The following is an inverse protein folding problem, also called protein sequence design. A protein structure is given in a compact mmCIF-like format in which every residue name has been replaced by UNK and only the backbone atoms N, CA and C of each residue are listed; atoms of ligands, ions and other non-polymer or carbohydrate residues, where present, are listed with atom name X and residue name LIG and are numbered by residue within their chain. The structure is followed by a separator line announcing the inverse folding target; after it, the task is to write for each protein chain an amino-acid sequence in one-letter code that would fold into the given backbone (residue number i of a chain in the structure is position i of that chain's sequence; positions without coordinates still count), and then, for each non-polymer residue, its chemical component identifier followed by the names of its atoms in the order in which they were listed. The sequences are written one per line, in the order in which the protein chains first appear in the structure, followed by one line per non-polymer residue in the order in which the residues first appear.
data_IF_393094633832
#
_entry.id   IF_393094633832
#
_cell.length_a   1.000
_cell.length_b   1.000
_cell.length_c   1.000
_cell.angle_alpha   90.00
_cell.angle_beta   90.00
_cell.angle_gamma   90.00
#
_symmetry.space_group_name_H-M   'P 1'
#
loop_
_entity.id
_entity.type
_entity.pdbx_description
1 polymer ?
#
# COMPACT_ATOMS: atom_id res chain seq x y z
N UNK A 1 -0.45 52.65 -10.20
CA UNK A 1 -0.40 51.47 -11.25
C UNK A 1 0.49 50.35 -10.92
N UNK A 2 0.46 50.40 -9.32
CA UNK A 2 2.05 49.39 -8.70
C UNK A 2 1.65 48.53 -7.28
N UNK A 3 -0.18 48.59 -7.05
CA UNK A 3 -0.93 47.78 -6.30
C UNK A 3 -1.00 45.97 -7.35
N UNK A 4 -1.65 46.43 -8.44
CA UNK A 4 -1.81 45.16 -8.90
C UNK A 4 -0.55 43.91 -9.11
N UNK A 5 0.48 44.83 -9.44
CA UNK A 5 1.64 43.95 -9.87
C UNK A 5 1.76 43.23 -8.50
N UNK A 6 1.96 43.35 -7.39
CA UNK A 6 2.40 42.74 -6.56
C UNK A 6 1.50 41.40 -5.97
N UNK A 7 0.55 41.00 -6.04
CA UNK A 7 -0.64 40.39 -6.22
C UNK A 7 -0.60 39.10 -7.45
N UNK A 8 0.20 39.49 -7.97
CA UNK A 8 0.20 38.74 -9.65
C UNK A 8 1.94 37.35 -9.28
N UNK A 9 2.74 37.92 -8.20
CA UNK A 9 3.75 37.06 -7.85
C UNK A 9 3.78 36.20 -6.73
N UNK A 10 2.93 36.39 -6.16
CA UNK A 10 2.43 35.58 -4.77
C UNK A 10 1.74 34.26 -5.38
N UNK A 11 1.07 34.24 -6.69
CA UNK A 11 0.46 32.90 -6.89
C UNK A 11 1.06 32.34 -8.14
N UNK A 12 2.81 32.41 -8.12
CA UNK A 12 3.17 31.39 -8.92
C UNK A 12 3.99 30.35 -7.95
N UNK A 13 3.78 30.15 -6.94
CA UNK A 13 3.58 28.94 -6.19
C UNK A 13 2.90 28.15 -6.08
N UNK A 14 1.83 27.91 -7.30
CA UNK A 14 1.50 26.45 -7.22
C UNK A 14 2.20 25.44 -7.44
N UNK A 15 2.53 24.76 -6.09
CA UNK A 15 3.12 23.93 -5.41
C UNK A 15 2.26 22.80 -6.96
N UNK A 16 3.41 22.40 -7.31
CA UNK A 16 3.46 21.22 -8.76
C UNK A 16 2.92 19.92 -7.63
N UNK A 17 1.86 19.53 -8.13
CA UNK A 17 1.18 18.53 -7.35
C UNK A 17 2.58 17.22 -7.63
N UNK A 18 3.02 16.85 -6.38
CA UNK A 18 4.38 15.30 -6.39
C UNK A 18 3.77 14.87 -7.06
N UNK A 19 4.90 14.17 -8.37
CA UNK A 19 4.33 12.75 -9.55
C UNK A 19 3.88 12.16 -8.98
N UNK A 20 2.12 12.51 -9.31
CA UNK A 20 1.42 11.52 -8.45
C UNK A 20 1.06 10.66 -8.90
N UNK A 21 1.69 9.16 -9.00
CA UNK A 21 1.36 7.87 -9.39
C UNK A 21 0.16 7.70 -10.32
N UNK A 22 0.11 7.43 -11.03
CA UNK A 22 -0.97 7.25 -11.89
C UNK A 22 -1.37 5.53 -11.26
N UNK A 23 -3.07 5.39 -11.26
CA UNK A 23 -3.76 4.35 -10.32
C UNK A 23 -3.72 3.23 -11.95
N UNK A 24 -3.47 2.01 -11.02
CA UNK A 24 -3.18 0.75 -11.95
C UNK A 24 -4.63 -0.11 -11.94
N UNK A 25 -5.22 -0.50 -13.00
CA UNK A 25 -6.15 -1.51 -13.55
C UNK A 25 -5.98 -3.02 -13.30
N UNK A 26 -6.03 -3.92 -12.50
CA UNK A 26 -5.70 -4.99 -12.09
C UNK A 26 -6.65 -5.63 -13.17
N UNK A 27 -7.56 -5.59 -13.99
CA UNK A 27 -8.21 -6.11 -14.96
C UNK A 27 -7.78 -5.82 -16.17
N UNK A 28 -7.31 -4.84 -16.73
CA UNK A 28 -6.87 -4.25 -17.60
C UNK A 28 -5.81 -4.28 -17.92
N UNK A 29 -4.89 -4.18 -16.72
CA UNK A 29 -3.15 -4.49 -16.44
C UNK A 29 -2.33 -3.68 -16.82
N UNK A 30 -3.10 -2.53 -16.88
CA UNK A 30 -2.88 -1.07 -18.19
C UNK A 30 -2.88 0.09 -17.02
N UNK A 31 -2.03 1.33 -16.95
CA UNK A 31 -2.16 2.61 -17.04
C UNK A 31 -3.55 3.00 -17.70
N UNK A 32 -4.84 3.08 -17.45
CA UNK A 32 -5.73 3.62 -17.94
C UNK A 32 -6.49 4.97 -17.31
N UNK A 33 -7.41 5.66 -18.55
CA UNK A 33 -8.23 6.80 -18.03
C UNK A 33 -9.27 6.05 -16.74
N UNK A 34 -9.06 7.45 -16.01
CA UNK A 34 -10.07 6.80 -14.70
C UNK A 34 -11.16 8.05 -14.54
N UNK A 35 -11.91 7.37 -13.87
CA UNK A 35 -13.09 8.45 -13.46
C UNK A 35 -13.31 8.49 -11.85
N UNK A 36 -13.11 9.41 -10.92
CA UNK A 36 -13.50 9.23 -9.42
C UNK A 36 -14.79 9.35 -9.43
N UNK A 37 -15.13 8.44 -8.12
CA UNK A 37 -16.61 7.73 -7.73
C UNK A 37 -16.26 8.50 -6.04
N UNK A 38 -17.13 9.12 -5.61
CA UNK A 38 -17.25 8.96 -4.29
C UNK A 38 -17.74 7.53 -3.36
N UNK A 39 -17.06 7.10 -2.70
CA UNK A 39 -17.40 5.41 -2.22
C UNK A 39 -17.74 5.87 -0.80
N UNK A 40 -18.39 5.26 0.35
CA UNK A 40 -18.62 5.55 1.37
C UNK A 40 -17.60 4.15 2.76
N UNK A 41 -17.05 4.60 3.17
CA UNK A 41 -16.11 3.77 4.13
C UNK A 41 -16.80 4.06 5.69
N UNK A 42 -17.01 3.00 5.95
CA UNK A 42 -17.45 3.11 7.59
C UNK A 42 -16.30 3.03 8.04
N UNK A 43 -15.73 4.07 9.08
CA UNK A 43 -15.02 4.37 10.41
C UNK A 43 -15.37 4.35 12.18
N UNK A 44 -14.77 3.30 13.14
CA UNK A 44 -14.72 4.08 14.00
C UNK A 44 -14.55 4.68 14.79
N UNK A 45 -15.37 5.53 15.59
CA UNK A 45 -15.39 6.47 16.58
C UNK A 45 -14.42 6.23 17.60
N UNK A 46 -13.76 6.97 17.96
CA UNK A 46 -13.13 7.11 19.70
C UNK A 46 -14.11 6.99 20.43
N UNK A 47 -15.69 7.26 20.38
CA UNK A 47 -16.38 6.82 21.33
C UNK A 47 -17.24 5.63 21.04
N UNK A 48 -16.64 4.93 20.75
CA UNK A 48 -17.29 3.45 20.29
C UNK A 48 -18.10 3.74 18.93
N UNK A 49 -18.79 4.97 18.40
CA UNK A 49 -19.45 4.95 16.99
C UNK A 49 -18.81 4.27 16.15
N UNK A 50 -19.98 4.69 14.76
CA UNK A 50 -19.50 4.39 13.44
C UNK A 50 -19.99 5.60 12.44
N UNK A 51 -19.08 6.21 11.93
CA UNK A 51 -19.46 7.08 10.87
C UNK A 51 -19.27 6.86 9.44
N UNK A 52 -19.90 6.97 8.80
CA UNK A 52 -19.49 6.82 7.18
C UNK A 52 -18.49 8.07 6.87
N UNK A 53 -17.66 7.96 6.49
CA UNK A 53 -16.20 8.57 5.75
C UNK A 53 -16.58 8.42 4.08
N UNK A 54 -16.64 9.37 3.15
CA UNK A 54 -16.67 9.43 1.77
C UNK A 54 -15.39 9.86 1.53
N UNK A 55 -14.81 8.92 0.53
CA UNK A 55 -13.49 9.01 -0.09
C UNK A 55 -13.88 8.88 -1.52
N UNK A 56 -13.03 9.76 -2.21
CA UNK A 56 -13.02 9.60 -3.69
C UNK A 56 -11.88 8.54 -4.19
N UNK A 57 -12.70 7.64 -4.57
CA UNK A 57 -11.60 6.88 -5.28
C UNK A 57 -11.61 6.19 -7.06
N UNK A 58 -10.08 6.35 -7.43
CA UNK A 58 -10.27 6.13 -8.83
C UNK A 58 -11.10 4.36 -9.30
N UNK A 59 -11.81 4.24 -10.53
CA UNK A 59 -12.07 3.60 -10.99
C UNK A 59 -12.00 3.82 -12.68
N UNK A 60 -11.53 2.41 -12.95
CA UNK A 60 -11.70 2.38 -14.58
C UNK A 60 -12.65 2.64 -15.43
N UNK A 61 -12.08 3.16 -16.40
CA UNK A 61 -13.55 3.45 -17.31
C UNK A 61 -13.66 2.26 -18.41
N UNK A 62 -12.75 1.64 -18.54
CA UNK A 62 -13.04 0.66 -19.97
C UNK A 62 -13.91 -0.27 -19.00
N UNK A 63 -13.56 -0.92 -17.60
CA UNK A 63 -13.85 -1.89 -17.32
C UNK A 63 -15.31 -1.58 -16.21
N UNK A 64 -14.54 0.04 -15.25
CA UNK A 64 -15.78 -0.08 -14.19
C UNK A 64 -15.21 -0.51 -12.99
N UNK A 65 -14.40 -1.19 -12.36
CA UNK A 65 -13.37 -1.62 -11.58
C UNK A 65 -12.21 -0.54 -10.86
N UNK A 66 -12.52 -0.80 -9.56
CA UNK A 66 -11.19 -0.29 -8.40
C UNK A 66 -10.27 -0.36 -8.85
N UNK A 67 -9.30 1.23 -8.94
CA UNK A 67 -7.80 0.98 -9.69
C UNK A 67 -7.32 1.44 -8.29
N UNK A 68 -6.05 0.59 -8.12
CA UNK A 68 -4.82 0.78 -6.90
C UNK A 68 -3.56 1.22 -7.38
N UNK A 69 -3.10 2.30 -6.14
CA UNK A 69 -1.92 2.60 -5.86
C UNK A 69 -1.20 1.59 -6.00
N UNK A 70 -0.38 1.19 -6.88
CA UNK A 70 1.45 0.80 -6.47
C UNK A 70 2.03 0.88 -5.80
N UNK A 71 2.33 1.75 -5.29
CA UNK A 71 3.54 2.15 -4.45
C UNK A 71 2.78 2.24 -2.81
N UNK A 72 1.50 2.56 -2.81
CA UNK A 72 0.33 2.10 -1.45
C UNK A 72 0.56 0.45 -0.95
N UNK A 73 0.12 -0.05 -1.96
CA UNK A 73 0.48 -1.56 -2.00
C UNK A 73 1.77 -1.93 -1.62
N UNK A 74 2.93 -1.39 -1.92
CA UNK A 74 4.42 -1.54 -1.99
C UNK A 74 4.47 -1.68 0.13
N UNK A 75 4.36 0.14 -0.23
CA UNK A 75 4.56 0.43 0.96
C UNK A 75 4.23 -0.05 2.47
N UNK A 76 2.69 -0.88 1.85
CA UNK A 76 1.88 -1.85 2.98
C UNK A 76 2.41 -2.58 3.44
N UNK A 77 2.72 -3.50 2.29
CA UNK A 77 3.70 -4.78 2.19
C UNK A 77 4.90 -4.58 3.09
N UNK A 78 5.54 -3.51 2.67
CA UNK A 78 7.33 -3.33 3.61
C UNK A 78 7.02 -3.18 4.80
N UNK A 79 5.62 -2.10 5.29
CA UNK A 79 5.82 -1.55 6.74
C UNK A 79 5.29 -2.61 7.46
N UNK A 80 4.08 -3.69 6.88
CA UNK A 80 4.03 -4.85 7.96
C UNK A 80 5.10 -5.63 7.95
N UNK A 81 5.67 -6.21 7.07
CA UNK A 81 6.81 -7.08 6.95
C UNK A 81 7.60 -6.16 7.96
N UNK A 82 7.65 -4.80 8.06
CA UNK A 82 9.13 -4.40 9.16
C UNK A 82 8.06 -4.51 10.15
N UNK A 83 6.86 -4.12 10.70
CA UNK A 83 6.41 -4.04 12.01
C UNK A 83 6.85 -5.56 12.85
N UNK A 84 6.53 -6.72 11.83
CA UNK A 84 6.38 -7.98 11.78
C UNK A 84 8.10 -8.51 12.33
N UNK A 85 8.86 -7.94 11.87
CA UNK A 85 9.91 -7.95 12.04
C UNK A 85 10.62 -7.16 13.50
N UNK A 86 10.15 -6.37 13.78
CA UNK A 86 10.45 -5.68 14.84
C UNK A 86 9.69 -6.66 16.08
N UNK A 87 8.49 -6.86 16.16
CA UNK A 87 7.77 -7.75 17.14
C UNK A 87 8.91 -8.38 17.42
N UNK A 88 9.28 -9.48 16.15
CA UNK A 88 10.11 -10.39 16.39
C UNK A 88 11.07 -10.58 17.56
N UNK A 89 11.81 -9.32 17.07
CA UNK A 89 13.31 -8.98 17.42
C UNK A 89 13.07 -8.91 19.35
N UNK A 90 11.90 -8.10 19.07
CA UNK A 90 11.27 -7.54 20.69
C UNK A 90 11.08 -8.92 21.66
N UNK A 91 10.97 -10.19 20.65
CA UNK A 91 9.75 -11.33 21.88
C UNK A 91 11.14 -12.14 21.86
N UNK A 92 12.36 -11.82 21.05
CA UNK A 92 13.53 -12.28 21.10
C UNK A 92 14.55 -11.94 22.27
N UNK A 93 14.33 -11.01 22.40
CA UNK A 93 15.22 -9.98 23.34
C UNK A 93 14.28 -10.08 24.59
N UNK A 94 12.93 -9.88 24.94
CA UNK A 94 12.70 -10.35 26.17
C UNK A 94 12.77 -11.63 26.75
N UNK A 95 13.06 -12.96 25.72
CA UNK A 95 13.47 -14.04 25.88
C UNK A 95 14.51 -14.17 27.00
N UNK A 96 15.76 -13.41 26.25
CA UNK A 96 17.35 -13.40 26.44
C UNK A 96 17.46 -12.71 27.67
N UNK A 97 16.68 -11.55 28.18
CA UNK A 97 16.71 -10.90 29.27
C UNK A 97 15.95 -11.74 30.61
N UNK A 98 14.60 -12.16 30.43
CA UNK A 98 14.30 -12.61 31.42
C UNK A 98 14.59 -14.09 31.82
N UNK A 99 15.38 -15.01 30.78
CA UNK A 99 14.90 -16.24 30.86
C UNK A 99 15.92 -16.88 30.63
N UNK A 100 16.29 -18.04 31.21
CA UNK A 100 17.57 -18.51 30.59
C UNK A 100 17.56 -19.49 29.76
N UNK A 101 18.36 -19.92 28.67
CA UNK A 101 17.73 -20.61 27.52
C UNK A 101 17.36 -22.12 27.84
N UNK A 102 15.96 -22.47 28.11
CA UNK A 102 15.46 -23.50 28.01
C UNK A 102 14.57 -24.29 27.05
N UNK A 103 14.42 -25.42 27.00
CA UNK A 103 13.27 -25.95 26.10
C UNK A 103 11.96 -25.03 25.99
N UNK A 104 11.34 -24.58 27.15
CA UNK A 104 10.00 -24.26 27.39
C UNK A 104 10.09 -22.75 26.57
N UNK A 105 11.27 -22.51 26.76
CA UNK A 105 11.80 -20.60 26.17
C UNK A 105 11.69 -20.97 24.81
N UNK A 106 12.46 -22.23 24.75
CA UNK A 106 12.48 -22.72 23.07
C UNK A 106 10.73 -22.54 22.18
N UNK A 107 9.96 -23.07 22.85
CA UNK A 107 8.96 -23.39 22.13
C UNK A 107 8.15 -21.95 22.22
N UNK A 108 8.03 -21.37 23.36
CA UNK A 108 7.39 -20.13 23.26
C UNK A 108 7.72 -19.50 22.50
N UNK A 109 9.35 -19.62 21.90
CA UNK A 109 9.79 -18.16 20.82
C UNK A 109 9.23 -18.85 19.49
N UNK A 110 9.24 -19.67 19.79
CA UNK A 110 8.53 -20.74 18.06
C UNK A 110 7.36 -20.47 17.58
N UNK A 111 6.60 -20.34 18.58
CA UNK A 111 4.89 -20.35 18.57
C UNK A 111 4.77 -18.65 18.42
N UNK A 112 5.39 -17.44 19.44
CA UNK A 112 5.80 -16.63 18.62
C UNK A 112 6.41 -15.92 17.41
N UNK A 113 6.69 -17.12 16.96
CA UNK A 113 7.61 -16.62 15.51
C UNK A 113 6.44 -17.00 14.38
N UNK A 114 5.85 -18.12 14.91
CA UNK A 114 4.56 -18.28 13.76
C UNK A 114 3.66 -17.14 13.85
N UNK A 115 3.34 -16.66 14.99
CA UNK A 115 2.33 -15.51 14.96
C UNK A 115 2.26 -14.67 14.37
N UNK A 116 3.83 -13.87 14.55
CA UNK A 116 4.43 -12.87 13.18
C UNK A 116 4.60 -13.57 11.77
N UNK A 117 4.56 -14.64 11.45
CA UNK A 117 4.69 -14.96 10.51
C UNK A 117 3.52 -14.76 9.47
N UNK A 118 1.79 -15.24 10.43
CA UNK A 118 1.12 -15.14 10.03
C UNK A 118 0.44 -13.66 9.72
N UNK A 119 0.96 -12.44 10.98
CA UNK A 119 0.55 -10.88 10.49
C UNK A 119 1.12 -10.87 9.64
N UNK A 120 2.56 -10.96 9.16
CA UNK A 120 3.26 -11.10 7.92
C UNK A 120 2.39 -11.26 6.83
N UNK A 121 1.74 -12.16 6.63
CA UNK A 121 0.84 -12.57 5.75
C UNK A 121 -0.68 -11.86 5.42
N UNK A 122 -1.35 -11.22 6.41
CA UNK A 122 -2.29 -10.51 6.26
C UNK A 122 -2.53 -9.81 5.43
N UNK A 123 -1.21 -9.01 4.10
CA UNK A 123 -1.78 -7.63 3.69
C UNK A 123 -1.78 -9.23 2.43
N UNK A 124 -2.59 -10.35 1.98
CA UNK A 124 -2.31 -11.22 1.18
C UNK A 124 -3.31 -10.29 -0.58
N UNK A 125 -4.11 -9.41 -0.23
CA UNK A 125 -4.82 -8.84 -0.96
C UNK A 125 -3.73 -7.46 -1.43
N UNK A 126 -3.02 -7.19 -1.02
CA UNK A 126 -1.87 -6.24 -1.74
C UNK A 126 -0.64 -6.87 -2.35
N UNK A 127 -0.41 -7.89 -1.71
CA UNK A 127 0.72 -8.97 -2.14
C UNK A 127 0.05 -9.49 -3.64
N UNK A 128 -1.02 -10.38 -3.97
CA UNK A 128 -1.96 -10.39 -5.52
C UNK A 128 -1.87 -9.28 -6.18
N UNK A 129 -2.26 -8.02 -5.57
CA UNK A 129 -1.89 -6.92 -6.60
C UNK A 129 -0.86 -6.98 -6.83
N UNK A 130 0.16 -7.00 -6.45
CA UNK A 130 1.33 -6.97 -7.00
C UNK A 130 2.64 -8.14 -7.79
N UNK A 131 1.65 -9.79 -7.27
CA UNK A 131 2.29 -10.51 -8.66
C UNK A 131 1.63 -9.97 -9.76
N UNK A 132 0.34 -9.68 -9.63
CA UNK A 132 -0.62 -9.38 -11.17
C UNK A 132 -0.14 -8.44 -11.71
N UNK A 133 0.64 -7.52 -10.81
CA UNK A 133 1.97 -6.34 -12.01
C UNK A 133 2.68 -7.13 -12.53
N UNK A 134 3.83 -7.82 -11.69
CA UNK A 134 4.87 -8.60 -12.05
C UNK A 134 4.59 -9.03 -13.48
N UNK A 135 3.24 -9.92 -13.39
CA UNK A 135 3.12 -10.46 -14.31
C UNK A 135 2.53 -10.14 -15.89
N UNK A 136 1.72 -8.85 -15.47
CA UNK A 136 1.56 -8.19 -16.87
C UNK A 136 3.04 -7.29 -17.31
N UNK A 137 3.74 -6.77 -16.05
CA UNK A 137 4.95 -5.89 -16.79
C UNK A 137 5.85 -7.40 -17.51
N UNK A 138 5.81 -8.52 -16.96
CA UNK A 138 6.24 -9.40 -17.64
C UNK A 138 6.27 -9.62 -19.24
N UNK A 139 4.93 -10.11 -19.23
CA UNK A 139 3.97 -10.27 -20.21
C UNK A 139 4.41 -9.30 -21.55
N UNK A 140 4.29 -8.36 -21.22
CA UNK A 140 4.46 -6.72 -21.62
C UNK A 140 5.85 -6.49 -22.92
N UNK A 141 7.23 -6.93 -21.70
CA UNK A 141 8.51 -6.96 -22.13
C UNK A 141 8.62 -8.24 -22.75
N UNK A 142 7.93 -9.15 -23.01
CA UNK A 142 8.21 -9.99 -24.15
C UNK A 142 7.45 -10.27 -25.21
N UNK A 143 6.40 -9.27 -25.39
CA UNK A 143 5.72 -8.67 -26.35
C UNK A 143 6.85 -7.63 -27.38
N UNK A 144 7.35 -6.65 -26.18
CA UNK A 144 8.30 -5.87 -26.80
C UNK A 144 9.04 -6.43 -27.45
N UNK A 145 10.08 -7.96 -26.96
CA UNK A 145 11.18 -8.07 -27.35
C UNK A 145 10.82 -8.75 -28.80
N UNK A 146 9.19 -9.20 -28.97
CA UNK A 146 9.01 -10.47 -30.28
C UNK A 146 8.97 -9.37 -31.17
N UNK A 147 8.41 -8.53 -31.07
CA UNK A 147 8.08 -6.81 -32.00
C UNK A 147 9.52 -6.20 -32.77
N UNK A 148 10.47 -6.34 -31.71
CA UNK A 148 11.85 -5.98 -31.98
C UNK A 148 13.12 -7.16 -32.82
N UNK A 149 12.04 -8.35 -32.98
CA UNK A 149 13.08 -9.06 -34.03
C UNK A 149 12.57 -9.37 -35.02
#
# INVERSE_FOLDING_TARGET
MDEFQKDVEDLDTVDLPDEQEEPWCSTCHAFTDYRRKWDTVNRSDLDGGIYPEHIEVPHCIDCGKLMLLLSLSKKLVWSVNLLSLFAWCIGLLTVQVLFEFNLVSLLILTFYACLCYLVSRLPHQSRKTLKTWKQAKRDQSIQDLLHKL
#
